data_IF_492886104674
#
_entry.id   IF_492886104674
#
_cell.length_a   1.000
_cell.length_b   1.000
_cell.length_c   1.000
_cell.angle_alpha   90.00
_cell.angle_beta   90.00
_cell.angle_gamma   90.00
#
_symmetry.space_group_name_H-M   'P 1'
#
loop_
_entity.id
_entity.type
_entity.pdbx_description
1 polymer ?
#
# COMPACT_ATOMS: atom_id res chain seq x y z
N UNK A 1 69.65 -23.82 -13.49
CA UNK A 1 69.40 -24.05 -14.44
C UNK A 1 67.86 -24.59 -14.54
N UNK A 2 66.93 -23.24 -14.69
CA UNK A 2 65.93 -23.10 -15.21
C UNK A 2 65.96 -23.20 -17.03
N UNK A 3 64.88 -24.06 -17.66
CA UNK A 3 63.90 -23.04 -17.90
C UNK A 3 62.59 -23.95 -18.00
N UNK A 4 61.41 -22.83 -18.43
CA UNK A 4 59.69 -23.12 -18.21
C UNK A 4 59.19 -23.76 -19.43
N UNK A 5 57.92 -23.85 -19.72
CA UNK A 5 56.70 -25.01 -19.87
C UNK A 5 56.24 -25.53 -21.29
N UNK A 6 55.28 -25.99 -21.77
CA UNK A 6 53.76 -25.11 -21.45
C UNK A 6 53.00 -26.83 -21.42
N UNK A 7 50.95 -25.74 -21.35
CA UNK A 7 50.08 -26.47 -21.31
C UNK A 7 49.57 -26.61 -22.54
N UNK A 8 48.48 -27.49 -22.74
CA UNK A 8 46.67 -26.94 -22.64
C UNK A 8 45.91 -28.09 -22.44
N UNK A 9 44.76 -27.66 -22.53
CA UNK A 9 43.33 -28.11 -22.38
C UNK A 9 42.57 -29.38 -23.53
N UNK A 10 41.48 -30.20 -23.13
CA UNK A 10 40.20 -30.00 -23.74
C UNK A 10 39.57 -30.89 -23.08
N UNK A 11 38.37 -30.64 -22.67
CA UNK A 11 37.11 -31.15 -22.48
C UNK A 11 36.31 -30.29 -21.93
N UNK A 12 34.55 -30.33 -22.21
CA UNK A 12 34.02 -28.68 -22.63
C UNK A 12 32.95 -28.42 -21.92
N UNK A 13 33.31 -27.04 -21.45
CA UNK A 13 31.76 -26.28 -20.68
C UNK A 13 31.03 -25.37 -22.53
N UNK A 14 29.96 -25.94 -22.52
CA UNK A 14 29.26 -24.96 -22.95
C UNK A 14 29.05 -23.15 -22.86
N UNK A 15 29.60 -22.73 -23.58
CA UNK A 15 29.25 -21.24 -23.27
C UNK A 15 27.91 -20.65 -23.57
N UNK A 16 27.96 -19.72 -22.48
CA UNK A 16 26.96 -17.88 -22.96
C UNK A 16 26.57 -18.18 -24.01
N UNK A 17 25.26 -17.41 -23.99
CA UNK A 17 24.56 -16.19 -24.39
C UNK A 17 23.30 -15.68 -24.61
N UNK A 18 22.72 -14.94 -24.15
CA UNK A 18 22.78 -13.34 -23.87
C UNK A 18 20.96 -13.18 -23.35
N UNK A 19 21.49 -11.83 -22.05
CA UNK A 19 20.21 -10.72 -22.48
C UNK A 19 18.69 -10.91 -22.65
N UNK A 20 18.34 -10.64 -21.30
CA UNK A 20 17.34 -9.06 -21.78
C UNK A 20 15.75 -9.64 -20.08
N UNK A 21 15.94 -8.70 -19.20
CA UNK A 21 15.14 -7.78 -18.71
C UNK A 21 13.73 -7.83 -18.70
N UNK A 22 13.45 -8.70 -17.88
CA UNK A 22 12.10 -7.35 -16.91
C UNK A 22 11.92 -8.25 -15.46
N UNK A 23 11.99 -6.89 -14.85
CA UNK A 23 11.68 -7.00 -13.67
C UNK A 23 9.72 -7.01 -12.97
N UNK A 24 9.27 -7.79 -12.74
CA UNK A 24 8.27 -7.42 -12.31
C UNK A 24 7.60 -7.92 -11.29
N UNK A 25 8.25 -7.62 -9.61
CA UNK A 25 7.40 -7.62 -8.84
C UNK A 25 6.01 -7.50 -8.79
N UNK A 26 4.99 -8.42 -8.44
CA UNK A 26 3.17 -8.31 -8.80
C UNK A 26 2.73 -9.24 -7.66
N UNK A 27 2.59 -8.61 -6.21
CA UNK A 27 1.74 -9.05 -5.77
C UNK A 27 0.92 -10.68 -5.15
N UNK A 28 1.25 -11.06 -3.74
CA UNK A 28 0.96 -12.83 -3.46
C UNK A 28 -0.55 -12.18 -3.26
N UNK A 29 -1.68 -12.15 -4.13
CA UNK A 29 -2.56 -13.06 -3.68
C UNK A 29 -2.91 -14.28 -2.93
N UNK A 30 -3.70 -14.63 -1.85
CA UNK A 30 -4.01 -15.32 -1.20
C UNK A 30 -4.82 -16.52 -2.35
N UNK A 31 -3.87 -17.84 -2.63
CA UNK A 31 -4.19 -19.16 -3.51
C UNK A 31 -4.71 -19.53 -3.01
N UNK A 32 -6.19 -19.02 -2.63
CA UNK A 32 -7.64 -20.12 -2.37
C UNK A 32 -7.37 -20.70 -4.09
N UNK A 33 -7.17 -21.98 -4.16
CA UNK A 33 -7.64 -22.96 -5.05
C UNK A 33 -9.15 -22.22 -5.59
N UNK A 34 -9.55 -21.49 -7.22
CA UNK A 34 -10.36 -21.28 -7.30
C UNK A 34 -10.63 -22.45 -8.25
N UNK A 35 -11.66 -23.04 -7.56
CA UNK A 35 -12.30 -24.61 -7.90
C UNK A 35 -13.12 -24.40 -9.15
N UNK A 36 -12.88 -25.05 -10.00
CA UNK A 36 -14.20 -24.52 -11.25
C UNK A 36 -15.35 -24.71 -10.76
N UNK A 37 -15.82 -25.16 -10.08
CA UNK A 37 -17.23 -25.83 -8.91
C UNK A 37 -17.39 -24.60 -8.35
N UNK A 38 -16.32 -23.34 -7.49
CA UNK A 38 -16.83 -22.47 -7.34
C UNK A 38 -17.17 -21.31 -8.15
N UNK A 39 -16.60 -21.48 -9.51
CA UNK A 39 -16.90 -20.64 -10.38
C UNK A 39 -18.79 -20.72 -10.73
N UNK A 40 -18.77 -21.69 -11.16
CA UNK A 40 -20.32 -21.88 -10.97
C UNK A 40 -21.13 -21.85 -10.39
N UNK A 41 -20.85 -21.59 -8.77
CA UNK A 41 -21.90 -21.20 -8.01
C UNK A 41 -21.76 -19.30 -7.74
N UNK A 42 -20.81 -19.24 -8.21
CA UNK A 42 -20.80 -17.42 -8.52
C UNK A 42 -21.31 -17.10 -9.87
N UNK A 43 -21.44 -17.86 -10.84
CA UNK A 43 -22.42 -17.73 -12.51
C UNK A 43 -23.76 -17.53 -11.37
N UNK A 44 -24.26 -18.78 -10.82
CA UNK A 44 -25.78 -18.76 -10.29
C UNK A 44 -26.09 -18.15 -9.18
N UNK A 45 -25.13 -17.15 -8.90
CA UNK A 45 -25.52 -16.05 -7.97
C UNK A 45 -26.93 -14.94 -8.83
N UNK A 46 -28.00 -14.74 -7.46
CA UNK A 46 -29.18 -13.96 -7.56
C UNK A 46 -28.72 -12.37 -8.27
N UNK A 47 -29.03 -11.83 -8.70
CA UNK A 47 -28.60 -10.38 -9.47
C UNK A 47 -28.28 -9.48 -8.54
N UNK A 48 -29.08 -9.23 -7.20
CA UNK A 48 -28.95 -8.48 -6.28
C UNK A 48 -27.30 -8.77 -5.69
N UNK A 49 -27.28 -10.28 -5.02
CA UNK A 49 -25.99 -10.47 -4.77
C UNK A 49 -24.49 -10.09 -5.54
N UNK A 50 -24.83 -10.36 -7.21
CA UNK A 50 -23.81 -9.90 -7.66
C UNK A 50 -23.67 -8.43 -8.46
N UNK A 51 -24.83 -8.19 -7.97
CA UNK A 51 -24.80 -6.43 -7.90
C UNK A 51 -24.27 -5.52 -6.80
N UNK A 52 -24.07 -6.45 -5.63
CA UNK A 52 -23.57 -5.86 -3.90
C UNK A 52 -21.80 -6.40 -4.41
N UNK A 53 -22.06 -7.26 -4.66
CA UNK A 53 -20.02 -7.90 -5.01
C UNK A 53 -19.83 -6.92 -5.84
N UNK A 54 -19.91 -6.72 -6.94
CA UNK A 54 -19.21 -5.83 -8.13
C UNK A 54 -19.42 -4.07 -7.44
N UNK A 55 -20.17 -3.98 -6.40
CA UNK A 55 -20.27 -2.51 -5.71
C UNK A 55 -19.50 -3.19 -4.24
N UNK A 56 -18.62 -3.74 -4.06
CA UNK A 56 -17.92 -3.88 -2.83
C UNK A 56 -16.30 -3.95 -3.28
N UNK A 57 -16.07 -3.35 -2.02
CA UNK A 57 -14.15 -2.45 -2.58
C UNK A 57 -14.19 -1.49 -4.22
N UNK A 58 -15.31 -1.37 -4.66
CA UNK A 58 -15.29 -0.31 -5.42
C UNK A 58 -15.76 1.10 -4.93
N UNK A 59 -14.74 2.25 -4.80
CA UNK A 59 -15.48 3.56 -4.94
C UNK A 59 -15.59 4.27 -5.56
N UNK A 60 -17.06 5.09 -5.74
CA UNK A 60 -17.15 5.86 -6.90
C UNK A 60 -15.58 6.67 -6.55
N UNK A 61 -15.83 7.84 -8.00
CA UNK A 61 -14.46 8.59 -7.65
C UNK A 61 -14.69 9.60 -7.16
N UNK A 62 -16.41 10.50 -7.15
CA UNK A 62 -16.46 11.30 -6.24
C UNK A 62 -17.37 11.17 -4.96
N UNK A 63 -16.97 9.70 -4.17
CA UNK A 63 -17.11 9.54 -2.91
C UNK A 63 -15.64 10.21 -2.05
N UNK A 64 -15.81 10.92 -1.00
CA UNK A 64 -14.89 11.41 0.07
C UNK A 64 -15.29 10.98 0.87
N UNK A 65 -14.12 10.44 1.81
CA UNK A 65 -14.17 10.44 3.28
C UNK A 65 -13.77 11.71 4.21
N UNK A 66 -14.05 11.51 5.12
CA UNK A 66 -13.37 12.39 6.58
C UNK A 66 -12.35 11.84 6.66
N UNK A 67 -11.26 12.73 7.02
CA UNK A 67 -10.00 12.43 7.89
C UNK A 67 -9.87 13.35 8.48
N UNK A 68 -9.52 13.32 10.10
CA UNK A 68 -9.12 14.53 11.12
C UNK A 68 -7.57 13.73 11.55
N UNK A 69 -7.01 14.82 11.18
CA UNK A 69 -5.46 14.66 11.88
C UNK A 69 -5.59 14.74 13.64
N UNK A 70 -3.96 13.93 14.09
CA UNK A 70 -4.12 15.06 15.43
C UNK A 70 -2.81 14.42 15.42
N UNK A 71 -1.92 15.71 15.94
CA UNK A 71 -0.45 15.35 16.55
C UNK A 71 -0.51 14.99 17.64
N UNK A 72 0.83 14.09 17.08
CA UNK A 72 1.33 12.99 18.61
C UNK A 72 2.62 13.74 18.90
N UNK A 73 2.96 13.74 20.36
CA UNK A 73 4.23 14.37 20.93
C UNK A 73 4.80 15.46 20.47
N UNK A 74 5.67 15.85 20.19
CA UNK A 74 6.35 16.97 19.80
C UNK A 74 6.20 17.57 18.42
N UNK A 75 4.79 17.07 17.34
CA UNK A 75 5.09 16.99 16.09
C UNK A 75 4.16 18.53 16.21
N UNK A 76 4.26 19.17 15.17
CA UNK A 76 3.83 20.84 14.88
C UNK A 76 1.86 20.25 14.51
N UNK A 77 0.98 20.97 15.28
CA UNK A 77 -0.22 21.14 14.96
C UNK A 77 -0.44 21.65 13.49
N UNK A 78 -1.12 20.81 12.85
CA UNK A 78 -2.17 21.63 11.73
C UNK A 78 -3.03 22.61 11.84
N UNK A 79 -3.12 23.49 10.76
CA UNK A 79 -4.45 24.74 10.97
C UNK A 79 -5.40 24.27 10.89
N UNK A 80 -5.53 23.22 9.85
CA UNK A 80 -7.17 22.70 9.50
C UNK A 80 -6.53 21.21 9.84
N UNK A 81 -7.18 20.04 11.25
CA UNK A 81 -7.06 19.10 11.51
C UNK A 81 -8.05 18.26 10.52
N UNK A 82 -9.18 18.70 10.15
CA UNK A 82 -9.92 17.83 9.23
C UNK A 82 -9.56 18.36 7.58
N UNK A 83 -9.85 17.08 6.90
CA UNK A 83 -10.14 17.51 5.65
C UNK A 83 -10.52 16.52 4.83
N UNK A 84 -10.82 16.65 4.14
CA UNK A 84 -11.86 15.54 2.31
C UNK A 84 -11.15 15.00 1.41
N UNK A 85 -10.70 13.66 1.83
CA UNK A 85 -9.89 12.85 0.61
C UNK A 85 -10.64 11.95 -0.04
N UNK A 86 -10.13 11.88 -1.52
CA UNK A 86 -11.22 11.24 -1.85
C UNK A 86 -10.83 9.57 -1.73
N UNK A 87 -12.08 8.93 -1.57
CA UNK A 87 -12.13 7.07 -1.29
C UNK A 87 -11.03 6.67 -1.96
N UNK A 88 -11.14 6.41 -3.11
CA UNK A 88 -10.24 5.68 -3.73
C UNK A 88 -8.54 6.25 -4.05
N UNK A 89 -8.23 7.34 -3.55
CA UNK A 89 -7.00 7.67 -3.26
C UNK A 89 -5.99 6.24 -2.01
N UNK A 90 -5.01 6.07 -2.80
CA UNK A 90 -4.07 5.23 -1.81
C UNK A 90 -3.41 6.11 -0.09
N UNK A 91 -3.30 5.81 0.46
CA UNK A 91 -2.58 6.35 1.75
C UNK A 91 -0.96 6.66 1.91
N UNK A 92 -0.48 6.59 0.64
CA UNK A 92 0.75 6.92 0.52
C UNK A 92 0.24 8.67 0.05
N UNK A 93 -0.73 9.16 -0.50
CA UNK A 93 -1.20 10.49 -1.08
C UNK A 93 -1.69 11.55 0.56
N UNK A 94 -2.08 10.76 1.62
CA UNK A 94 -2.18 11.26 3.03
C UNK A 94 -0.84 11.14 3.41
N UNK A 95 -0.28 10.72 3.20
CA UNK A 95 1.65 10.92 3.83
C UNK A 95 1.73 12.04 3.30
N UNK A 96 2.19 12.25 2.10
CA UNK A 96 2.48 12.93 1.10
C UNK A 96 1.73 14.48 1.20
N UNK A 97 0.61 14.46 1.44
CA UNK A 97 -0.22 15.81 1.67
C UNK A 97 0.28 16.37 3.17
N UNK A 98 0.30 15.28 4.16
CA UNK A 98 1.03 15.65 5.59
C UNK A 98 2.36 16.35 5.72
N UNK A 99 3.45 15.63 4.31
CA UNK A 99 4.60 16.08 4.50
C UNK A 99 4.51 17.51 3.94
N UNK A 100 3.79 17.51 2.84
CA UNK A 100 3.88 19.24 2.47
C UNK A 100 3.04 20.30 3.32
N UNK A 101 2.41 19.92 3.77
CA UNK A 101 1.40 20.93 5.24
C UNK A 101 2.50 21.08 6.20
N UNK A 102 3.48 20.07 6.42
CA UNK A 102 3.87 19.93 8.05
C UNK A 102 5.40 20.96 7.61
N UNK A 103 6.00 21.02 6.26
CA UNK A 103 7.16 21.57 5.96
C UNK A 103 8.44 20.98 6.12
N UNK A 104 7.92 19.27 6.33
CA UNK A 104 8.99 18.56 6.41
C UNK A 104 9.92 18.66 4.99
N UNK A 105 11.21 18.46 5.55
CA UNK A 105 12.30 17.86 4.33
C UNK A 105 12.14 16.73 4.01
N UNK A 106 12.81 16.11 3.23
CA UNK A 106 12.94 15.38 2.32
C UNK A 106 13.68 14.23 3.46
N UNK A 107 14.31 14.14 4.00
CA UNK A 107 14.97 13.35 5.22
C UNK A 107 13.89 13.21 6.61
N UNK A 108 13.24 14.10 6.56
CA UNK A 108 12.64 14.30 7.76
C UNK A 108 11.36 12.95 7.81
N UNK A 109 10.96 12.00 8.41
CA UNK A 109 10.59 10.71 8.71
C UNK A 109 9.40 11.25 9.97
N UNK A 110 8.28 10.80 9.09
CA UNK A 110 6.60 11.10 9.44
C UNK A 110 5.98 10.01 9.59
N UNK A 111 5.46 9.51 11.14
CA UNK A 111 4.59 8.22 10.99
C UNK A 111 3.33 8.94 11.09
N UNK A 112 2.49 7.90 10.61
CA UNK A 112 1.08 7.84 10.44
C UNK A 112 0.50 6.96 11.08
N UNK A 113 -0.58 7.08 11.84
CA UNK A 113 -1.24 5.62 12.81
C UNK A 113 -2.33 6.15 12.73
N UNK A 114 -3.66 4.73 11.96
CA UNK A 114 -4.74 5.09 11.87
C UNK A 114 -5.55 4.32 13.58
N UNK A 115 -6.34 5.90 14.05
CA UNK A 115 -6.57 5.29 15.64
C UNK A 115 -5.77 5.70 16.64
N UNK A 116 -4.17 6.22 16.39
CA UNK A 116 -3.61 5.91 17.52
C UNK A 116 -2.98 4.55 17.65
N UNK A 117 -3.17 3.22 17.20
CA UNK A 117 -3.29 1.89 17.18
C UNK A 117 -2.00 1.21 16.04
N UNK A 118 -2.20 1.76 14.57
CA UNK A 118 -1.40 1.29 13.99
C UNK A 118 -0.82 2.00 12.87
N UNK A 119 -0.05 1.59 11.88
CA UNK A 119 0.43 2.06 11.02
C UNK A 119 0.01 1.28 9.49
N UNK A 120 -0.95 1.90 8.98
CA UNK A 120 -1.34 1.58 7.48
C UNK A 120 -0.47 1.11 6.18
N UNK A 121 -0.90 0.46 5.48
CA UNK A 121 0.26 0.59 4.12
C UNK A 121 0.62 1.58 3.19
N UNK A 122 0.89 1.84 2.80
CA UNK A 122 0.96 3.14 1.97
C UNK A 122 0.13 2.62 0.78
N UNK A 123 -0.03 1.64 0.00
CA UNK A 123 -0.94 0.81 -1.07
C UNK A 123 -2.35 1.03 -0.25
N UNK A 124 -2.55 0.89 0.59
CA UNK A 124 -4.18 0.94 1.29
C UNK A 124 -4.99 2.01 0.60
N UNK A 125 -6.14 1.00 0.43
CA UNK A 125 -6.96 2.51 -0.10
C UNK A 125 -7.62 2.99 1.29
N UNK A 126 -7.78 4.34 1.49
CA UNK A 126 -8.39 5.74 2.09
C UNK A 126 -9.28 5.03 2.50
N UNK A 127 -10.40 5.06 1.43
CA UNK A 127 -12.03 4.51 1.59
C UNK A 127 -12.09 3.22 2.29
N UNK A 128 -11.17 1.88 2.41
CA UNK A 128 -11.15 0.91 3.35
C UNK A 128 -10.79 1.49 4.44
N UNK A 129 -10.24 2.32 4.74
CA UNK A 129 -9.76 2.58 5.91
C UNK A 129 -10.39 3.27 7.05
N UNK A 130 -11.38 3.79 6.44
CA UNK A 130 -12.49 5.03 6.70
C UNK A 130 -13.70 3.79 6.78
N UNK A 131 -14.05 2.72 6.11
CA UNK A 131 -15.18 2.04 6.69
C UNK A 131 -14.87 1.39 7.46
N UNK A 132 -13.95 0.52 7.64
CA UNK A 132 -13.16 -0.46 8.68
C UNK A 132 -12.82 0.70 10.48
N UNK A 133 -12.77 2.02 9.94
CA UNK A 133 -11.93 2.35 11.34
C UNK A 133 -12.50 4.22 11.54
N UNK A 134 -13.34 4.40 10.48
CA UNK A 134 -14.25 5.77 11.38
C UNK A 134 -14.48 5.34 12.33
N UNK A 135 -14.21 6.99 13.37
CA UNK A 135 -15.43 7.14 14.52
C UNK A 135 -16.48 6.80 14.55
N UNK A 136 -17.47 7.58 15.42
CA UNK A 136 -18.95 7.74 15.82
C UNK A 136 -19.31 9.03 15.16
N UNK A 137 -18.37 9.70 14.49
CA UNK A 137 -18.36 11.10 13.42
C UNK A 137 -18.25 10.80 12.16
N UNK A 138 -18.27 9.62 11.88
CA UNK A 138 -17.71 9.09 10.81
C UNK A 138 -16.69 9.59 9.83
N UNK A 139 -15.35 10.07 10.97
CA UNK A 139 -14.49 10.74 10.41
C UNK A 139 -13.06 9.57 10.46
N UNK A 140 -11.68 8.99 9.77
CA UNK A 140 -10.86 8.31 10.25
C UNK A 140 -10.02 9.15 10.64
N UNK A 141 -9.74 8.91 11.68
CA UNK A 141 -8.85 9.43 12.65
C UNK A 141 -7.41 8.90 12.33
N UNK A 142 -6.27 10.08 12.17
CA UNK A 142 -5.17 10.08 11.53
C UNK A 142 -4.18 10.06 12.57
N UNK A 143 -3.89 9.88 13.68
CA UNK A 143 -2.30 10.13 14.62
C UNK A 143 -1.39 10.53 13.33
N UNK A 144 0.00 11.56 13.64
CA UNK A 144 1.18 11.65 13.18
C UNK A 144 1.83 12.11 14.17
N UNK A 145 3.21 11.39 14.23
CA UNK A 145 4.23 12.20 14.71
C UNK A 145 5.55 12.13 13.51
N UNK A 146 6.51 12.84 14.35
CA UNK A 146 8.40 12.52 13.92
C UNK A 146 8.96 11.85 14.29
N UNK A 147 8.77 10.91 15.64
CA UNK A 147 9.26 9.70 16.19
C UNK A 147 8.05 8.85 15.87
N UNK A 148 8.56 7.89 15.96
CA UNK A 148 7.31 6.44 16.14
C UNK A 148 7.04 6.68 17.26
N UNK A 149 5.74 6.51 17.36
CA UNK A 149 5.33 6.71 18.72
C UNK A 149 4.07 5.33 19.56
N UNK A 150 4.08 4.54 18.18
CA UNK A 150 3.10 3.45 18.70
C UNK A 150 3.72 1.99 17.70
N UNK A 151 3.80 0.89 18.75
CA UNK A 151 4.91 -0.15 17.81
C UNK A 151 4.60 -0.76 19.42
#
# INVERSE_FOLDING_TARGET
>A
MDPDPPSPSDSPMPDTDSDMNNRASGTASPEIPLTLSASVMLADLPRDATAALASAGGFPPQLKVVVKFKAVGSAPALQQDVCKISASRKFEEVVRYLRRKLRCKETDSVFLYVNSAFAPSLDEVVGNLHQCFKNAHDQLVVAYSITPAFG
#
